data_IF_788509673226
#
_entry.id   IF_788509673226
#
_cell.length_a   1.000
_cell.length_b   1.000
_cell.length_c   1.000
_cell.angle_alpha   90.00
_cell.angle_beta   90.00
_cell.angle_gamma   90.00
#
_symmetry.space_group_name_H-M   'P 1'
#
loop_
_entity.id
_entity.type
_entity.pdbx_description
1 polymer ?
#
# COMPACT_ATOMS: atom_id res chain seq x y z
N UNK A 1 7.42 15.33 13.85
CA UNK A 1 7.78 15.60 12.97
C UNK A 1 6.67 15.64 11.74
N UNK A 2 5.80 15.61 11.22
CA UNK A 2 4.74 15.04 10.22
C UNK A 2 5.51 14.38 8.99
N UNK A 3 5.77 13.45 8.50
CA UNK A 3 6.54 12.93 7.37
C UNK A 3 5.67 12.95 6.26
N UNK A 4 5.77 13.45 4.82
CA UNK A 4 4.85 13.28 3.70
C UNK A 4 4.83 11.93 3.33
N UNK A 5 4.13 11.28 3.56
CA UNK A 5 4.28 9.47 3.52
C UNK A 5 3.45 9.80 2.30
N UNK A 6 3.71 8.86 1.04
CA UNK A 6 3.06 8.51 -0.10
C UNK A 6 2.94 7.03 -0.45
N UNK A 7 1.77 6.38 -0.77
CA UNK A 7 1.31 5.09 -0.62
C UNK A 7 1.43 5.27 -2.94
N UNK A 8 2.33 4.39 -3.29
CA UNK A 8 2.47 3.94 -5.11
C UNK A 8 1.73 2.39 -5.15
N UNK A 9 0.40 2.47 -5.78
CA UNK A 9 -0.10 1.34 -6.07
C UNK A 9 0.34 1.35 -7.41
N UNK A 10 0.88 -0.21 -8.06
CA UNK A 10 1.46 -0.68 -8.71
C UNK A 10 1.03 -1.88 -9.62
N UNK A 11 0.65 -2.33 -10.77
CA UNK A 11 0.20 -3.47 -11.36
C UNK A 11 1.99 -3.99 -11.60
N UNK A 12 2.21 -5.37 -11.04
CA UNK A 12 3.38 -5.79 -11.35
C UNK A 12 3.32 -7.20 -12.38
N UNK A 13 3.62 -6.68 -13.99
CA UNK A 13 3.50 -8.25 -14.61
C UNK A 13 4.11 -9.11 -14.42
N UNK A 14 3.74 -10.46 -14.75
CA UNK A 14 4.92 -11.86 -14.69
C UNK A 14 5.86 -11.88 -15.82
N UNK A 15 6.11 -10.84 -16.51
CA UNK A 15 7.56 -10.36 -17.62
C UNK A 15 8.16 -9.39 -16.38
N UNK A 16 8.35 -9.30 -15.55
CA UNK A 16 8.81 -8.54 -14.58
C UNK A 16 8.69 -6.61 -14.70
N UNK A 17 8.16 -6.42 -15.91
CA UNK A 17 7.55 -4.72 -15.67
C UNK A 17 6.88 -4.51 -14.99
N UNK A 18 6.46 -3.42 -14.44
CA UNK A 18 5.43 -2.76 -13.30
C UNK A 18 4.74 -1.41 -14.41
N UNK A 19 3.66 -1.43 -14.04
CA UNK A 19 2.78 0.20 -14.42
C UNK A 19 2.30 0.54 -13.11
N UNK A 20 2.03 1.60 -13.04
CA UNK A 20 1.90 2.46 -11.53
C UNK A 20 0.90 3.23 -12.16
N UNK A 21 -0.16 2.47 -10.87
CA UNK A 21 -1.93 3.07 -11.10
C UNK A 21 -1.97 4.20 -10.09
N UNK A 22 -1.26 4.21 -9.65
CA UNK A 22 -1.47 5.80 -8.53
C UNK A 22 -0.64 6.24 -7.80
N UNK A 23 -0.47 7.28 -7.39
CA UNK A 23 0.15 7.87 -6.19
C UNK A 23 -0.58 8.10 -4.74
N UNK A 24 -1.00 8.17 -3.79
CA UNK A 24 -1.46 8.41 -2.99
C UNK A 24 -1.27 8.94 -1.15
N UNK A 25 -1.46 9.83 -1.06
CA UNK A 25 -1.40 10.21 0.09
C UNK A 25 -1.92 10.20 1.34
N UNK A 26 -2.76 9.33 1.31
CA UNK A 26 -3.40 9.14 2.36
C UNK A 26 -4.07 7.99 2.11
N UNK A 27 -4.50 6.73 3.60
CA UNK A 27 -4.63 5.63 3.06
C UNK A 27 -6.39 5.81 2.98
N UNK A 28 -6.98 6.31 3.29
CA UNK A 28 -8.94 6.45 2.86
C UNK A 28 -8.81 6.54 1.30
N UNK A 29 -7.85 7.53 0.57
CA UNK A 29 -7.90 7.43 -1.10
C UNK A 29 -7.04 6.16 -1.68
N UNK A 30 -6.51 5.71 -1.10
CA UNK A 30 -5.85 4.51 -1.28
C UNK A 30 -6.59 3.17 -1.16
N UNK A 31 -7.36 3.04 -0.16
CA UNK A 31 -8.45 1.86 -0.34
C UNK A 31 -9.94 2.01 -1.20
N UNK A 32 -9.69 3.65 -1.56
CA UNK A 32 -11.54 3.64 -2.39
C UNK A 32 -10.77 4.04 -3.94
N UNK A 33 -9.93 3.93 -4.15
CA UNK A 33 -9.16 4.25 -5.91
C UNK A 33 -7.62 3.58 -6.28
N UNK A 34 -7.26 3.17 -5.14
CA UNK A 34 -6.26 1.98 -5.49
C UNK A 34 -5.78 0.93 -5.27
N UNK A 35 -6.77 0.60 -4.42
CA UNK A 35 -6.69 -1.28 -4.68
C UNK A 35 -7.28 -1.61 -5.68
N UNK A 36 -6.43 -1.46 -6.76
CA UNK A 36 -7.24 -2.24 -8.24
C UNK A 36 -6.50 -3.09 -8.38
N UNK A 37 -7.09 -4.53 -7.95
CA UNK A 37 -6.46 -5.77 -8.11
C UNK A 37 -6.85 -5.92 -9.89
N UNK A 38 -5.41 -6.51 -10.76
CA UNK A 38 -5.42 -6.88 -11.79
C UNK A 38 -6.04 -7.99 -12.05
N UNK A 39 -6.71 -8.34 -13.20
CA UNK A 39 -6.87 -9.38 -13.91
C UNK A 39 -5.61 -10.27 -14.41
N UNK A 40 -4.57 -9.71 -14.95
CA UNK A 40 -2.76 -10.58 -14.96
C UNK A 40 -1.87 -9.42 -14.07
N UNK A 41 -0.96 -10.63 -13.26
CA UNK A 41 0.14 -10.33 -12.54
C UNK A 41 -0.26 -9.86 -11.01
N UNK A 42 0.24 -8.71 -10.29
CA UNK A 42 0.17 -8.84 -9.02
C UNK A 42 0.09 -7.09 -8.76
N UNK A 43 -0.76 -6.63 -7.94
CA UNK A 43 -0.88 -5.59 -7.11
C UNK A 43 0.18 -5.47 -6.00
N UNK A 44 1.12 -4.42 -6.58
CA UNK A 44 2.24 -3.71 -5.23
C UNK A 44 1.43 -2.38 -4.30
N UNK A 45 1.99 -2.58 -3.26
CA UNK A 45 1.67 -1.47 -2.72
C UNK A 45 3.10 -1.12 -2.22
N UNK A 46 3.66 0.00 -2.62
CA UNK A 46 5.09 0.75 -1.84
C UNK A 46 4.62 1.94 -1.08
N UNK A 47 5.37 1.46 0.19
CA UNK A 47 4.94 3.32 1.02
C UNK A 47 6.51 3.89 0.92
N UNK A 48 6.43 5.04 0.67
CA UNK A 48 7.66 6.18 0.95
C UNK A 48 7.47 6.91 0.89
N UNK A 49 8.52 8.19 1.02
CA UNK A 49 8.58 9.73 1.73
C UNK A 49 9.21 10.41 0.32
N UNK A 50 8.54 11.09 0.03
CA UNK A 50 8.30 12.26 -1.08
C UNK A 50 10.15 12.94 -0.86
N UNK A 51 10.11 13.06 -2.21
CA UNK A 51 11.70 13.81 -1.99
C UNK A 51 13.29 13.26 -1.19
N UNK A 52 13.00 11.74 -0.90
CA UNK A 52 13.83 10.73 -0.39
C UNK A 52 14.71 10.14 -1.43
N UNK A 53 15.82 10.29 -1.62
CA UNK A 53 16.96 9.60 -2.38
C UNK A 53 17.14 8.13 -1.43
N UNK A 54 16.05 7.36 -0.75
CA UNK A 54 16.43 6.20 0.43
C UNK A 54 15.70 5.39 0.01
N UNK A 55 15.87 3.90 -0.15
CA UNK A 55 14.79 3.32 -0.11
C UNK A 55 13.38 2.99 0.35
N UNK A 56 12.29 2.93 -0.15
CA UNK A 56 11.05 2.89 0.27
C UNK A 56 10.76 2.52 1.42
N UNK A 57 10.22 2.91 2.44
CA UNK A 57 9.67 2.57 3.38
C UNK A 57 9.19 0.96 3.60
N UNK A 58 8.59 0.30 2.96
CA UNK A 58 7.98 -0.50 2.84
C UNK A 58 7.36 -0.71 1.32
N UNK A 59 7.49 -2.20 0.84
CA UNK A 59 6.81 -3.29 -0.33
C UNK A 59 6.15 -4.14 -0.06
N UNK A 60 5.08 -3.88 -0.74
CA UNK A 60 4.55 -5.06 -0.38
C UNK A 60 2.88 -5.95 -1.28
N UNK A 61 3.10 -7.36 -1.70
CA UNK A 61 2.42 -7.79 -2.85
C UNK A 61 1.12 -8.53 -2.46
N UNK A 62 0.20 -8.26 -3.04
CA UNK A 62 -0.74 -9.34 -3.27
C UNK A 62 -0.21 -10.83 -3.19
N UNK A 63 -1.03 -12.10 -3.21
CA UNK A 63 -2.80 -11.61 -2.50
C UNK A 63 -2.27 -11.38 -0.54
N UNK A 64 -1.11 -11.81 -0.14
CA UNK A 64 -0.93 -11.50 1.19
C UNK A 64 -0.80 -10.45 1.90
N UNK A 65 0.28 -9.59 1.28
CA UNK A 65 0.59 -7.99 1.54
C UNK A 65 1.23 -9.14 3.02
N UNK A 66 2.16 -9.51 2.87
CA UNK A 66 3.26 -10.09 4.29
C UNK A 66 3.81 -9.14 4.69
N UNK A 67 3.63 -9.41 5.87
CA UNK A 67 4.43 -8.44 7.36
C UNK A 67 3.92 -6.80 7.12
N UNK A 68 2.70 -6.02 5.89
CA UNK A 68 1.92 -4.95 6.10
C UNK A 68 1.66 -4.07 7.47
N UNK A 69 1.12 -5.44 7.96
CA UNK A 69 0.43 -5.03 9.58
C UNK A 69 1.28 -4.32 10.74
N UNK A 70 2.50 -5.55 10.60
CA UNK A 70 3.36 -4.95 11.49
C UNK A 70 4.21 -4.22 11.22
N UNK A 71 4.36 -3.48 9.85
CA UNK A 71 5.34 -3.01 9.36
C UNK A 71 4.31 -1.10 9.57
N UNK A 72 3.17 -0.94 9.75
CA UNK A 72 2.44 0.28 10.42
C UNK A 72 2.21 0.58 11.54
N UNK A 73 3.08 -0.24 12.60
CA UNK A 73 3.17 -0.06 13.67
C UNK A 73 3.48 0.66 14.40
N UNK A 74 4.72 1.22 13.81
CA UNK A 74 6.06 2.82 13.65
C UNK A 74 5.06 3.96 13.68
N UNK A 75 4.14 3.67 12.62
CA UNK A 75 3.62 5.09 11.82
C UNK A 75 2.30 5.40 12.49
N UNK A 76 1.51 4.19 13.22
CA UNK A 76 0.81 4.26 14.45
C UNK A 76 1.34 5.96 15.79
N UNK A 77 2.49 4.75 16.26
CA UNK A 77 3.11 5.67 17.61
C UNK A 77 3.57 6.75 16.59
N UNK A 78 3.94 7.01 15.36
CA UNK A 78 4.26 8.80 15.43
C UNK A 78 2.89 9.35 15.08
N UNK A 79 1.83 8.77 14.94
CA UNK A 79 0.04 9.37 14.37
C UNK A 79 -0.07 9.69 12.95
N UNK A 80 0.98 9.58 12.31
CA UNK A 80 1.24 9.67 10.74
C UNK A 80 -0.26 9.02 10.35
N UNK A 81 -0.54 7.62 10.72
CA UNK A 81 -1.61 7.13 10.38
C UNK A 81 -2.37 6.87 11.85
N UNK A 82 -3.71 6.84 11.59
CA UNK A 82 -4.53 6.73 12.57
C UNK A 82 -5.30 4.90 12.63
N UNK A 83 -5.33 4.03 13.64
CA UNK A 83 -5.51 3.10 14.21
C UNK A 83 -6.48 2.31 12.88
N UNK A 84 -7.81 3.22 12.95
CA UNK A 84 -9.23 2.87 11.89
C UNK A 84 -8.51 3.32 10.71
N UNK A 85 -7.85 3.94 10.34
CA UNK A 85 -7.01 3.91 8.62
C UNK A 85 -6.35 2.64 8.60
N UNK A 86 -5.93 2.27 9.41
CA UNK A 86 -4.55 1.11 9.13
C UNK A 86 -5.14 -0.14 9.22
N UNK A 87 -6.79 -0.58 9.97
CA UNK A 87 -7.39 -1.33 10.04
C UNK A 87 -8.74 -1.14 8.93
N UNK A 88 -8.98 -0.07 8.24
CA UNK A 88 -9.42 0.09 7.13
C UNK A 88 -8.74 -0.68 6.03
N UNK A 89 -7.35 0.14 5.55
CA UNK A 89 -6.16 -0.52 4.56
C UNK A 89 -6.33 -2.18 4.65
N UNK A 90 -6.04 -3.17 5.84
CA UNK A 90 -6.00 -4.22 6.34
C UNK A 90 -7.78 -5.12 5.78
N UNK A 91 -8.58 -4.47 6.34
CA UNK A 91 -9.82 -5.44 6.24
C UNK A 91 -10.17 -5.04 4.26
N UNK A 92 -9.59 -4.38 3.95
CA UNK A 92 -9.49 -3.94 1.87
C UNK A 92 -8.98 -5.07 1.63
N UNK A 93 -7.85 -4.94 2.09
CA UNK A 93 -6.37 -5.88 1.63
C UNK A 93 -7.11 -7.58 1.54
N UNK A 94 -7.90 -7.71 2.92
CA UNK A 94 -8.21 -9.23 3.44
C UNK A 94 -9.37 -9.49 2.59
N UNK A 95 -10.49 -8.75 2.43
CA UNK A 95 -11.71 -9.11 2.17
C UNK A 95 -12.05 -9.16 0.68
N UNK A 96 -10.79 -8.96 -0.34
CA UNK A 96 -10.63 -8.92 -1.60
C UNK A 96 -10.20 -10.24 -2.14
N UNK A 97 -9.69 -11.13 -1.17
CA UNK A 97 -9.64 -12.06 -1.27
C UNK A 97 -10.72 -13.13 -1.60
N UNK A 98 -11.93 -12.76 -1.49
CA UNK A 98 -13.16 -14.22 -1.62
C UNK A 98 -13.50 -13.78 -2.81
N UNK A 99 -13.20 -12.96 -4.12
CA UNK A 99 -13.70 -12.42 -5.21
C UNK A 99 -12.90 -12.82 -6.40
N UNK A 100 -12.33 -14.14 -6.18
CA UNK A 100 -11.51 -15.13 -7.50
C UNK A 100 -12.06 -16.39 -7.30
#
# INVERSE_FOLDING_TARGET
MFRRLYWVSEQVYSDGTSSVNGVYTSIPDLVHYGLRFPEQGQLRLTLTKLDSNKEPLGCWLSPNFEGLEAAMMPYLKTEEFSSEQVRLLITSLVGTNVAA
#
